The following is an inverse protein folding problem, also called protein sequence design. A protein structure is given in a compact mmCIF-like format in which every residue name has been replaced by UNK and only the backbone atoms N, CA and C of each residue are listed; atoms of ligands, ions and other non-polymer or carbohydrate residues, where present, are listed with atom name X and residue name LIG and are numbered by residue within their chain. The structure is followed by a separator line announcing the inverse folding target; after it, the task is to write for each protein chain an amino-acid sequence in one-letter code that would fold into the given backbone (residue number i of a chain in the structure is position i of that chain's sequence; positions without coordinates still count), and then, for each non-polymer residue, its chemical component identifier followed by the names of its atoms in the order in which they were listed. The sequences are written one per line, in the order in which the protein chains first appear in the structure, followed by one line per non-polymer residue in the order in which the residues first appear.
data_IF_637893856322
#
_entry.id   IF_637893856322
#
_cell.length_a   1.000
_cell.length_b   1.000
_cell.length_c   1.000
_cell.angle_alpha   90.00
_cell.angle_beta   90.00
_cell.angle_gamma   90.00
#
_symmetry.space_group_name_H-M   'P 1'
#
loop_
_entity.id
_entity.type
_entity.pdbx_description
1 polymer ?
#
# COMPACT_ATOMS: atom_id res chain seq x y z
N UNK A 1 35.99 0.49 -0.21
CA UNK A 1 35.41 1.11 -1.01
C UNK A 1 34.83 0.14 -1.70
N UNK A 2 33.29 -0.57 -1.53
CA UNK A 2 32.77 -1.75 -1.95
C UNK A 2 32.11 -1.56 -3.30
N UNK A 3 32.88 -1.93 -4.22
CA UNK A 3 32.76 -1.96 -6.00
C UNK A 3 31.30 -2.78 -6.32
N UNK A 4 30.42 -2.38 -5.69
CA UNK A 4 29.05 -2.95 -6.35
C UNK A 4 28.80 -3.28 -7.73
N UNK A 5 28.80 -4.06 -8.10
CA UNK A 5 29.10 -5.12 -9.72
C UNK A 5 27.75 -4.50 -10.05
N UNK A 6 28.17 -3.73 -11.48
CA UNK A 6 26.64 -3.45 -12.06
C UNK A 6 25.34 -4.09 -12.15
N UNK A 7 25.34 -5.24 -11.90
CA UNK A 7 24.40 -6.31 -12.10
C UNK A 7 23.19 -6.46 -10.97
N UNK A 8 24.24 -6.01 -9.72
CA UNK A 8 23.66 -5.14 -8.73
C UNK A 8 22.49 -4.61 -8.30
N UNK A 9 23.03 -3.42 -8.77
CA UNK A 9 22.54 -1.83 -9.15
C UNK A 9 21.22 -1.94 -9.74
N UNK A 10 21.35 -2.81 -11.38
CA UNK A 10 20.27 -3.22 -11.73
C UNK A 10 19.19 -3.99 -11.57
N UNK A 11 19.56 -4.68 -10.45
CA UNK A 11 18.57 -5.53 -9.96
C UNK A 11 17.96 -4.79 -8.93
N UNK A 12 18.70 -3.90 -8.20
CA UNK A 12 18.10 -3.22 -6.69
C UNK A 12 16.82 -2.23 -7.84
N UNK A 13 17.39 -1.75 -8.89
CA UNK A 13 16.16 -0.40 -9.49
C UNK A 13 14.99 -0.98 -9.67
N UNK A 14 15.00 -2.53 -10.28
CA UNK A 14 13.57 -3.31 -10.58
C UNK A 14 12.63 -3.21 -9.46
N UNK A 15 13.28 -3.85 -8.30
CA UNK A 15 12.32 -3.89 -7.20
C UNK A 15 12.39 -2.39 -6.38
N UNK A 16 12.76 -1.44 -6.83
CA UNK A 16 12.13 -0.51 -6.24
C UNK A 16 10.96 0.21 -7.10
N UNK A 17 11.17 -0.02 -8.32
CA UNK A 17 9.92 0.18 -9.16
C UNK A 17 9.23 -0.44 -8.82
N UNK A 18 9.05 -1.69 -8.69
CA UNK A 18 7.85 -2.82 -8.41
C UNK A 18 7.43 -2.51 -6.76
N UNK A 19 8.35 -1.97 -5.86
CA UNK A 19 7.62 -1.32 -4.79
C UNK A 19 7.12 -0.01 -4.92
N UNK A 20 7.71 0.89 -5.41
CA UNK A 20 7.02 1.96 -5.90
C UNK A 20 5.66 1.89 -6.54
N UNK A 21 5.02 1.31 -7.72
CA UNK A 21 3.67 0.50 -7.61
C UNK A 21 3.02 -0.01 -7.23
N UNK A 22 3.42 -0.89 -6.20
CA UNK A 22 2.73 -1.91 -5.32
C UNK A 22 1.95 -0.73 -4.12
N UNK A 23 3.33 0.31 -3.76
CA UNK A 23 2.58 1.01 -2.98
C UNK A 23 1.51 2.07 -3.41
N UNK A 24 2.17 2.74 -4.62
CA UNK A 24 0.99 3.49 -5.19
C UNK A 24 -0.37 3.05 -5.51
N UNK A 25 -0.93 1.40 -5.83
CA UNK A 25 -1.92 0.88 -6.03
C UNK A 25 -2.41 0.72 -4.59
N UNK A 26 -1.71 0.35 -4.08
CA UNK A 26 -2.69 0.37 -2.06
C UNK A 26 -2.84 1.53 -1.64
N UNK A 27 -1.86 2.53 -1.88
CA UNK A 27 -2.24 3.80 -0.80
C UNK A 27 -3.46 4.43 -1.89
N UNK A 28 -3.63 4.23 -3.35
CA UNK A 28 -4.90 4.92 -4.30
C UNK A 28 -5.81 3.91 -3.74
N UNK A 29 -6.26 2.66 -3.41
CA UNK A 29 -7.18 1.37 -3.16
C UNK A 29 -7.25 1.96 -1.64
N UNK A 30 -6.84 2.54 -0.69
CA UNK A 30 -6.80 2.74 1.07
C UNK A 30 -7.57 3.89 0.75
N UNK A 31 -7.35 4.92 -0.24
CA UNK A 31 -8.03 6.27 -0.44
C UNK A 31 -9.34 6.16 -0.62
N UNK A 32 -9.41 5.46 -1.76
CA UNK A 32 -11.02 5.21 -1.99
C UNK A 32 -11.64 4.53 -1.05
N UNK A 33 -11.65 3.28 -0.44
CA UNK A 33 -11.72 2.92 0.62
C UNK A 33 -12.61 3.35 1.78
N UNK A 34 -11.39 4.56 2.00
CA UNK A 34 -11.86 5.79 3.48
C UNK A 34 -12.82 6.28 2.38
N UNK A 35 -12.81 7.31 1.44
CA UNK A 35 -13.88 7.92 0.55
C UNK A 35 -15.53 6.87 0.86
N UNK A 36 -15.31 6.28 -0.08
CA UNK A 36 -16.53 5.33 -0.29
C UNK A 36 -16.84 4.82 1.23
N UNK A 37 -16.39 4.66 2.38
CA UNK A 37 -16.57 4.20 3.72
C UNK A 37 -17.44 5.91 4.34
N UNK A 38 -16.75 6.99 4.20
CA UNK A 38 -17.51 8.37 4.52
C UNK A 38 -18.49 8.59 3.76
N UNK A 39 -18.77 8.09 2.61
CA UNK A 39 -19.56 8.85 1.55
C UNK A 39 -20.98 7.79 2.03
N UNK A 40 -20.70 6.51 2.26
CA UNK A 40 -21.74 5.80 3.19
C UNK A 40 -22.69 6.41 3.82
N UNK A 41 -21.49 6.43 5.08
CA UNK A 41 -22.31 7.51 6.61
C UNK A 41 -22.80 8.05 6.10
N UNK A 42 -22.49 9.39 5.12
CA UNK A 42 -23.14 10.71 4.74
C UNK A 42 -24.53 9.86 4.10
N UNK A 43 -24.71 9.10 3.33
CA UNK A 43 -25.62 8.50 2.50
C UNK A 43 -27.00 8.10 3.99
N UNK A 44 -26.65 7.76 5.45
CA UNK A 44 -27.41 7.31 6.02
C UNK A 44 -27.81 5.89 5.83
N UNK A 45 -26.79 5.45 4.92
CA UNK A 45 -27.27 3.95 4.36
C UNK A 45 -27.09 2.81 5.08
N UNK A 46 -25.81 2.48 5.85
CA UNK A 46 -25.76 1.57 7.18
C UNK A 46 -24.41 1.75 7.46
N UNK A 47 -24.64 1.53 8.58
CA UNK A 47 -23.44 1.87 9.35
C UNK A 47 -22.84 0.60 9.56
N UNK A 48 -23.23 -0.51 9.54
CA UNK A 48 -22.12 -1.63 9.38
C UNK A 48 -21.25 -1.73 7.87
N UNK A 49 -21.70 -1.28 7.60
CA UNK A 49 -21.08 -1.07 5.95
C UNK A 49 -20.00 -0.05 5.90
N UNK A 50 -20.04 1.08 6.17
CA UNK A 50 -19.51 2.10 6.18
C UNK A 50 -18.58 1.78 7.22
N UNK A 51 -18.74 1.13 8.35
CA UNK A 51 -17.71 0.74 9.70
C UNK A 51 -16.28 0.02 8.82
N UNK A 52 -17.17 -1.08 7.97
CA UNK A 52 -16.18 -2.31 7.15
C UNK A 52 -15.19 -1.70 6.41
N UNK A 53 -15.85 -0.39 5.61
CA UNK A 53 -14.97 0.09 4.35
C UNK A 53 -13.70 1.28 5.19
N UNK A 54 -14.02 2.04 6.17
CA UNK A 54 -13.11 2.49 6.93
C UNK A 54 -12.42 1.73 7.87
N UNK A 55 -12.63 0.39 8.06
CA UNK A 55 -11.40 -0.66 8.66
C UNK A 55 -10.38 -1.46 7.54
N UNK A 56 -11.16 -1.50 6.24
CA UNK A 56 -10.40 -2.19 5.30
C UNK A 56 -9.50 -0.70 4.51
N UNK A 57 -9.80 0.43 4.68
CA UNK A 57 -9.34 1.53 4.38
C UNK A 57 -7.75 1.84 5.44
N UNK A 58 -8.65 1.52 6.47
CA UNK A 58 -6.88 1.50 7.60
C UNK A 58 -5.92 1.07 7.51
N UNK A 59 -6.69 -0.50 6.94
CA UNK A 59 -5.60 -1.90 6.88
C UNK A 59 -4.59 -1.57 5.87
N UNK A 60 -5.56 -1.26 4.52
CA UNK A 60 -4.53 -0.69 3.26
C UNK A 60 -3.92 0.16 3.51
N UNK A 61 -4.06 1.18 4.27
CA UNK A 61 -3.37 2.02 4.69
C UNK A 61 -1.93 1.50 5.28
N UNK A 62 -2.39 0.97 6.63
CA UNK A 62 -1.57 0.24 7.55
C UNK A 62 0.00 -0.90 6.38
N UNK A 63 -0.76 -1.22 5.29
CA UNK A 63 -0.21 -2.09 4.10
C UNK A 63 0.85 -1.80 3.51
N UNK A 64 0.30 0.02 3.17
CA UNK A 64 0.89 0.54 2.68
C UNK A 64 2.36 1.37 3.17
N UNK A 65 1.95 1.51 4.86
CA UNK A 65 3.07 2.33 5.74
C UNK A 65 4.03 1.32 5.46
N UNK A 66 4.02 -0.24 6.04
CA UNK A 66 4.89 -0.94 5.99
C UNK A 66 5.79 -1.30 4.51
N UNK A 67 5.28 -1.19 3.10
CA UNK A 67 5.95 -1.04 2.59
C UNK A 67 6.40 0.03 1.66
N UNK A 68 5.91 1.19 2.47
CA UNK A 68 7.20 2.41 2.47
C UNK A 68 8.27 2.01 3.16
N UNK A 69 8.25 1.72 4.19
CA UNK A 69 9.13 1.49 5.46
C UNK A 69 10.02 0.13 4.66
N UNK A 70 10.08 -0.48 3.88
CA UNK A 70 10.26 -1.74 3.19
C UNK A 70 11.00 -2.38 4.75
N UNK A 71 9.67 -2.69 5.41
CA UNK A 71 9.98 -4.26 6.45
C UNK A 71 9.01 -5.37 5.66
N UNK A 72 8.14 -5.23 4.78
CA UNK A 72 7.72 -6.14 3.74
C UNK A 72 8.13 -6.74 2.71
N UNK A 73 9.33 -5.70 2.24
CA UNK A 73 10.66 -6.02 1.22
C UNK A 73 10.73 -7.83 1.22
N UNK A 74 11.16 -8.21 2.29
CA UNK A 74 11.98 -9.86 2.47
C UNK A 74 10.14 -10.68 2.14
N UNK A 75 9.42 -10.41 2.37
CA UNK A 75 8.06 -11.21 2.62
C UNK A 75 7.70 -11.10 1.10
N UNK A 76 7.49 -9.93 0.45
CA UNK A 76 7.24 -9.98 -0.88
C UNK A 76 7.87 -10.03 -1.80
N UNK A 77 9.00 -10.34 -1.91
CA UNK A 77 10.14 -9.86 -3.22
C UNK A 77 11.13 -10.84 -3.15
N UNK A 78 11.15 -11.75 -2.07
CA UNK A 78 11.66 -13.33 -1.84
C UNK A 78 11.33 -13.93 -2.81
#
# INVERSE_FOLDING_TARGET
MAELSDGQLFESDKHGRQRSVVFAIVLATGFLAVVAGVATLMAEANIAVAVGLLAVGAALLAVAGAIAIGELDAYLFE
#
